data_IF_377324779887
#
_entry.id   IF_377324779887
#
_cell.length_a   1.000
_cell.length_b   1.000
_cell.length_c   1.000
_cell.angle_alpha   90.00
_cell.angle_beta   90.00
_cell.angle_gamma   90.00
#
_symmetry.space_group_name_H-M   'P 1'
#
loop_
_entity.id
_entity.type
_entity.pdbx_description
1 polymer ?
#
# COMPACT_ATOMS: atom_id res chain seq x y z
N UNK A 1 -21.14 -6.17 -1.43
CA UNK A 1 -20.44 -4.70 -1.75
C UNK A 1 -21.33 -3.80 -2.03
N UNK A 2 -21.39 -2.64 -1.39
CA UNK A 2 -22.61 -2.24 -1.48
C UNK A 2 -22.63 -1.43 -2.75
N UNK A 3 -21.48 -1.18 -3.58
CA UNK A 3 -21.90 -0.87 -4.98
C UNK A 3 -22.20 -1.47 -5.94
N UNK A 4 -22.44 -3.37 -5.61
CA UNK A 4 -23.22 -3.74 -6.66
C UNK A 4 -24.56 -3.55 -6.19
N UNK A 5 -25.17 -3.38 -5.06
CA UNK A 5 -26.60 -3.43 -4.85
C UNK A 5 -26.91 -2.51 -5.38
N UNK A 6 -25.90 -0.89 -5.25
CA UNK A 6 -26.90 0.21 -6.46
C UNK A 6 -26.43 0.15 -7.63
N UNK A 7 -26.12 -0.87 -8.17
CA UNK A 7 -25.84 -0.67 -9.54
C UNK A 7 -24.57 -0.01 -10.19
N UNK A 8 -24.04 0.28 -9.16
CA UNK A 8 -22.65 1.35 -9.59
C UNK A 8 -21.71 0.75 -10.89
N UNK A 9 -21.56 -0.37 -10.40
CA UNK A 9 -20.73 -0.95 -11.55
C UNK A 9 -21.03 -1.25 -13.19
N UNK A 10 -22.89 -0.83 -13.29
CA UNK A 10 -23.30 -0.86 -14.63
C UNK A 10 -23.27 0.45 -15.20
N UNK A 11 -23.08 1.25 -14.28
CA UNK A 11 -23.53 2.69 -14.94
C UNK A 11 -22.10 2.94 -16.59
N UNK A 12 -21.48 1.83 -16.83
CA UNK A 12 -20.07 2.59 -17.91
C UNK A 12 -20.08 1.51 -18.62
N UNK A 13 -21.23 0.34 -18.88
CA UNK A 13 -21.17 -0.51 -20.03
C UNK A 13 -20.58 -0.52 -20.77
N UNK A 14 -20.81 0.54 -21.70
CA UNK A 14 -20.49 0.94 -23.05
C UNK A 14 -18.87 1.27 -23.08
N UNK A 15 -18.71 1.94 -21.87
CA UNK A 15 -17.37 2.70 -22.39
C UNK A 15 -16.32 2.42 -20.89
N UNK A 16 -16.51 1.30 -20.49
CA UNK A 16 -15.65 0.50 -19.26
C UNK A 16 -14.19 0.61 -19.64
N UNK A 17 -13.46 1.64 -18.56
CA UNK A 17 -12.16 1.31 -18.64
C UNK A 17 -11.49 -0.07 -18.16
N UNK A 18 -10.31 -0.56 -18.46
CA UNK A 18 -9.77 -0.88 -18.09
C UNK A 18 -8.39 -0.95 -16.57
N UNK A 19 -9.69 -1.17 -16.01
CA UNK A 19 -8.84 -0.90 -14.84
C UNK A 19 -8.34 -2.06 -13.76
N UNK A 20 -6.84 -1.67 -13.66
CA UNK A 20 -5.89 -2.81 -13.09
C UNK A 20 -5.85 -2.97 -11.46
N UNK A 21 -5.27 -4.16 -10.78
CA UNK A 21 -4.71 -4.27 -9.39
C UNK A 21 -6.19 -4.34 -8.90
N UNK A 22 -7.40 -4.91 -9.48
CA UNK A 22 -8.78 -4.98 -8.90
C UNK A 22 -9.26 -3.66 -8.41
N UNK A 23 -9.20 -2.50 -9.70
CA UNK A 23 -9.61 -1.44 -9.48
C UNK A 23 -11.42 -1.56 -10.16
N UNK A 24 -12.17 -0.43 -10.13
CA UNK A 24 -13.46 -0.74 -10.58
C UNK A 24 -13.65 0.66 -11.34
N UNK A 25 -14.25 0.76 -12.40
CA UNK A 25 -14.61 1.93 -12.73
C UNK A 25 -15.35 3.13 -12.17
N UNK A 26 -14.95 4.31 -12.59
CA UNK A 26 -15.58 4.84 -11.54
C UNK A 26 -17.27 5.93 -12.28
N UNK A 27 -18.57 5.30 -11.55
CA UNK A 27 -19.41 5.26 -11.62
C UNK A 27 -20.07 6.94 -12.61
N UNK A 28 -19.26 7.74 -12.50
CA UNK A 28 -19.75 9.07 -12.71
C UNK A 28 -18.91 9.53 -14.13
N UNK A 29 -17.64 8.74 -14.16
CA UNK A 29 -16.53 9.09 -15.11
C UNK A 29 -15.94 7.93 -15.61
N UNK A 30 -16.73 7.56 -16.72
CA UNK A 30 -16.48 6.37 -17.31
C UNK A 30 -14.83 6.28 -18.00
N UNK A 31 -13.75 7.43 -18.01
CA UNK A 31 -12.56 7.08 -18.22
C UNK A 31 -11.56 6.76 -17.09
N UNK A 32 -11.81 6.82 -16.02
CA UNK A 32 -11.17 6.44 -14.75
C UNK A 32 -11.85 5.55 -13.83
N UNK A 33 -10.78 4.85 -13.02
CA UNK A 33 -10.79 4.04 -12.34
C UNK A 33 -10.85 4.77 -10.44
N UNK A 34 -11.50 3.76 -9.66
CA UNK A 34 -11.66 3.54 -8.46
C UNK A 34 -10.69 2.56 -8.15
N UNK A 35 -9.53 2.95 -7.83
CA UNK A 35 -8.46 2.08 -7.09
C UNK A 35 -8.20 2.04 -5.39
N UNK A 36 -8.08 0.45 -5.69
CA UNK A 36 -7.43 0.26 -3.76
C UNK A 36 -6.24 1.21 -3.21
N UNK A 37 -6.21 0.96 -2.01
CA UNK A 37 -4.90 1.83 -1.47
C UNK A 37 -3.97 1.06 -2.25
N UNK A 38 -3.19 1.68 -1.78
CA UNK A 38 -1.87 1.61 -2.58
C UNK A 38 -1.80 1.66 -4.03
N UNK A 39 -2.34 1.71 -4.40
CA UNK A 39 -2.34 2.17 -6.42
C UNK A 39 -3.21 3.08 -7.00
N UNK A 40 -2.86 3.74 -7.85
CA UNK A 40 -3.47 5.12 -8.69
C UNK A 40 -3.01 5.34 -9.87
N UNK A 41 -3.36 6.48 -10.19
CA UNK A 41 -3.66 7.01 -11.72
C UNK A 41 -4.59 6.33 -12.51
N UNK A 42 -4.95 6.79 -13.57
CA UNK A 42 -6.56 6.64 -14.19
C UNK A 42 -7.10 5.18 -14.24
N UNK A 43 -5.68 4.04 -14.88
CA UNK A 43 -6.25 2.93 -14.55
C UNK A 43 -5.93 2.17 -13.52
N UNK A 44 -5.40 2.59 -12.18
CA UNK A 44 -4.88 1.95 -10.84
C UNK A 44 -3.35 0.95 -11.37
N UNK A 45 -2.60 1.35 -12.62
CA UNK A 45 -1.54 0.94 -12.64
C UNK A 45 -0.65 1.60 -12.37
N UNK A 46 -0.44 2.61 -11.53
CA UNK A 46 0.54 3.48 -11.26
C UNK A 46 0.56 4.19 -9.63
N UNK A 47 2.04 4.37 -9.12
CA UNK A 47 2.02 4.46 -7.52
C UNK A 47 1.14 5.91 -7.15
N UNK A 48 0.51 5.56 -6.11
CA UNK A 48 -0.30 7.12 -5.42
C UNK A 48 0.87 8.34 -5.70
N UNK A 49 0.47 9.68 -6.02
CA UNK A 49 0.68 10.67 -5.86
C UNK A 49 1.91 11.09 -4.88
N UNK A 50 1.18 10.36 -3.87
CA UNK A 50 1.98 10.31 -2.34
C UNK A 50 3.40 9.83 -2.06
N UNK A 51 3.99 10.27 -1.25
CA UNK A 51 5.68 10.35 -1.52
C UNK A 51 5.99 9.10 -1.63
N UNK A 52 6.95 8.25 -1.42
CA UNK A 52 7.66 7.12 -1.26
C UNK A 52 8.08 6.77 -3.07
N UNK A 53 8.10 5.61 -3.52
CA UNK A 53 9.17 5.59 -4.48
C UNK A 53 8.81 3.63 -4.82
N UNK A 54 8.50 4.04 -6.65
CA UNK A 54 8.55 2.59 -7.55
C UNK A 54 9.93 2.36 -7.22
N UNK A 55 10.01 0.68 -7.04
CA UNK A 55 11.03 -0.05 -6.59
C UNK A 55 11.17 -1.46 -7.48
N UNK A 56 12.57 -1.66 -8.21
CA UNK A 56 12.56 -2.82 -8.91
C UNK A 56 13.50 -3.97 -7.47
N UNK A 57 12.55 -5.26 -7.57
CA UNK A 57 13.27 -5.73 -6.66
C UNK A 57 14.13 -6.70 -7.13
N UNK A 58 15.27 -7.28 -6.41
CA UNK A 58 16.22 -8.72 -6.95
C UNK A 58 16.25 -9.61 -6.33
N UNK A 59 16.87 -10.50 -6.23
CA UNK A 59 17.03 -12.12 -5.24
C UNK A 59 17.36 -11.70 -4.30
N UNK A 60 18.30 -10.57 -3.98
CA UNK A 60 18.74 -10.27 -2.80
C UNK A 60 17.89 -9.40 -1.86
N UNK A 61 18.34 -9.29 -0.74
CA UNK A 61 17.26 -8.27 0.41
C UNK A 61 17.64 -6.90 0.48
N UNK A 62 16.96 -5.88 -0.30
CA UNK A 62 16.89 -4.82 -0.42
C UNK A 62 16.41 -4.20 0.80
N UNK A 63 16.93 -2.59 1.28
CA UNK A 63 16.46 -2.33 2.55
C UNK A 63 15.90 -0.93 2.37
N UNK A 64 14.02 -0.66 2.67
CA UNK A 64 13.52 0.53 2.74
C UNK A 64 13.40 1.13 3.99
N UNK A 65 14.41 2.87 4.03
CA UNK A 65 14.22 3.48 5.63
C UNK A 65 13.07 4.33 4.93
N UNK A 66 12.12 4.86 6.16
CA UNK A 66 10.67 5.83 5.80
C UNK A 66 10.88 6.26 7.24
N UNK A 67 10.43 7.70 7.16
CA UNK A 67 10.23 8.44 8.34
C UNK A 67 9.36 9.44 8.04
N UNK A 68 8.30 9.17 8.65
CA UNK A 68 6.89 10.22 8.52
C UNK A 68 6.66 11.51 9.63
N UNK A 69 7.18 12.17 9.13
CA UNK A 69 7.24 13.30 10.64
C UNK A 69 5.87 13.64 11.07
N UNK A 70 6.28 13.90 12.39
CA UNK A 70 4.67 14.37 13.17
C UNK A 70 4.20 15.71 12.31
N UNK A 71 2.54 15.42 12.53
CA UNK A 71 2.09 17.00 11.91
C UNK A 71 2.49 18.27 12.73
N UNK A 72 2.38 19.16 12.77
CA UNK A 72 2.62 20.54 13.42
C UNK A 72 0.93 20.62 14.08
N UNK A 73 1.57 21.58 15.38
CA UNK A 73 1.02 21.57 16.74
C UNK A 73 -0.40 22.28 16.36
N UNK A 74 -1.66 22.34 16.48
CA UNK A 74 -2.16 22.71 15.59
C UNK A 74 -2.92 22.63 14.34
N UNK A 75 -2.01 21.91 13.55
CA UNK A 75 -2.68 21.11 12.17
C UNK A 75 -4.40 21.09 12.36
N UNK A 76 -4.91 21.10 11.92
CA UNK A 76 -6.56 20.76 11.51
C UNK A 76 -6.17 19.36 10.71
N UNK A 77 -5.48 18.19 10.93
CA UNK A 77 -5.74 16.96 9.56
C UNK A 77 -6.77 16.26 10.33
N UNK A 78 -7.55 15.62 9.30
CA UNK A 78 -8.17 14.49 9.61
C UNK A 78 -7.98 13.39 8.40
N UNK A 79 -6.99 13.46 8.40
CA UNK A 79 -6.42 12.73 7.08
C UNK A 79 -4.67 11.59 7.76
N UNK A 80 -4.28 10.61 7.40
CA UNK A 80 -3.09 10.24 7.89
C UNK A 80 -2.06 10.54 7.11
N UNK A 81 -0.65 11.44 6.91
CA UNK A 81 0.34 11.05 6.14
C UNK A 81 0.45 9.64 5.61
N UNK A 82 0.58 9.20 4.09
CA UNK A 82 1.07 8.30 3.95
C UNK A 82 2.43 8.67 2.57
N UNK A 83 3.51 7.52 2.92
CA UNK A 83 4.35 7.19 1.77
C UNK A 83 3.84 6.05 1.50
N UNK A 84 3.70 6.12 -0.12
CA UNK A 84 3.74 4.26 -0.83
C UNK A 84 5.11 4.27 -1.90
N UNK A 85 5.64 2.86 -1.08
CA UNK A 85 7.19 2.06 -1.76
C UNK A 85 5.99 0.93 -3.04
N UNK A 86 5.84 0.94 -4.05
CA UNK A 86 5.59 0.52 -4.78
C UNK A 86 6.54 -0.86 -5.42
N UNK A 87 6.81 -1.99 -4.50
CA UNK A 87 7.95 -2.96 -5.16
C UNK A 87 7.33 -3.82 -5.74
N UNK A 88 8.29 -3.81 -7.13
CA UNK A 88 7.67 -4.85 -8.26
C UNK A 88 8.94 -5.83 -8.35
N UNK A 89 8.75 -6.81 -8.58
CA UNK A 89 9.83 -8.15 -9.54
C UNK A 89 9.76 -7.44 -11.27
N UNK A 90 10.96 -7.92 -11.36
CA UNK A 90 11.08 -7.93 -12.66
C UNK A 90 10.33 -8.75 -13.65
N UNK A 91 10.34 -8.01 -14.90
CA UNK A 91 9.08 -8.33 -15.79
C UNK A 91 9.33 -9.36 -16.61
N UNK A 92 10.28 -9.87 -16.52
CA UNK A 92 11.60 -10.99 -17.06
C UNK A 92 11.33 -12.54 -16.23
N UNK A 93 10.77 -12.13 -15.25
CA UNK A 93 10.46 -13.31 -14.04
C UNK A 93 9.34 -14.09 -13.93
N UNK A 94 8.88 -15.11 -14.84
CA UNK A 94 7.62 -15.48 -14.16
C UNK A 94 7.06 -15.95 -12.85
N UNK A 95 6.10 -16.00 -12.69
CA UNK A 95 5.37 -16.08 -11.55
C UNK A 95 6.45 -15.63 -10.22
N UNK A 96 7.21 -14.70 -10.01
CA UNK A 96 7.83 -14.08 -9.37
C UNK A 96 6.55 -13.47 -8.19
N UNK A 97 7.30 -13.77 -6.44
CA UNK A 97 6.60 -12.80 -5.23
C UNK A 97 7.26 -11.64 -4.84
N UNK A 98 7.20 -11.19 -4.27
CA UNK A 98 7.65 -10.40 -3.55
C UNK A 98 7.70 -11.08 -2.20
N UNK A 99 8.85 -11.03 -1.50
CA UNK A 99 8.68 -10.78 -0.10
C UNK A 99 8.68 -9.59 0.82
N UNK A 100 8.59 -9.72 1.46
CA UNK A 100 8.41 -8.25 2.30
C UNK A 100 8.97 -8.30 3.74
N UNK A 101 10.01 -8.26 4.79
CA UNK A 101 10.51 -8.48 5.94
C UNK A 101 10.43 -7.00 6.87
N UNK A 102 10.09 -7.31 8.23
CA UNK A 102 10.17 -5.83 9.00
C UNK A 102 11.18 -6.02 9.34
N UNK A 103 12.06 -4.73 9.56
CA UNK A 103 13.93 -5.32 10.13
C UNK A 103 13.41 -4.24 11.38
N UNK A 104 12.76 -3.03 11.70
CA UNK A 104 12.71 -1.84 12.59
C UNK A 104 11.01 -0.79 12.52
N UNK A 105 10.70 -1.22 13.61
CA UNK A 105 9.27 -0.49 14.37
C UNK A 105 9.28 0.64 14.97
N UNK A 106 8.97 1.40 15.51
CA UNK A 106 8.44 2.19 16.60
C UNK A 106 8.04 1.34 17.54
N UNK A 107 8.40 1.67 19.17
CA UNK A 107 7.47 1.07 20.40
C UNK A 107 6.31 2.06 20.62
N UNK A 108 6.41 3.01 20.46
CA UNK A 108 5.12 3.81 21.06
C UNK A 108 3.97 3.97 20.32
N UNK A 109 3.85 3.53 19.11
CA UNK A 109 2.57 3.34 17.83
C UNK A 109 2.09 1.69 18.52
N UNK A 110 2.17 1.26 19.38
CA UNK A 110 1.80 -0.28 19.47
C UNK A 110 0.00 -0.26 19.94
N UNK A 111 -0.95 0.06 19.10
CA UNK A 111 -1.52 -0.23 19.15
C UNK A 111 -2.85 -1.26 18.45
N UNK A 112 -3.83 -1.77 19.33
CA UNK A 112 -4.82 -2.32 18.44
C UNK A 112 -5.08 -2.14 17.29
N UNK A 113 -4.47 -2.77 15.99
CA UNK A 113 -4.93 -2.61 14.59
C UNK A 113 -4.39 -1.33 14.23
N UNK A 114 -3.18 -0.70 14.96
CA UNK A 114 -2.49 0.21 14.10
C UNK A 114 -3.02 1.42 13.85
N UNK A 115 -3.82 2.07 14.68
CA UNK A 115 -4.66 3.29 14.49
C UNK A 115 -4.03 4.22 14.69
N UNK A 116 -3.07 4.36 15.29
CA UNK A 116 -2.24 5.62 14.99
C UNK A 116 -1.12 6.02 14.15
N UNK A 117 -0.63 4.88 14.00
CA UNK A 117 0.61 4.92 12.70
C UNK A 117 1.27 3.43 12.11
N UNK A 118 1.43 3.15 11.13
CA UNK A 118 2.14 1.85 11.25
C UNK A 118 2.45 1.43 9.77
N UNK A 119 2.74 0.13 9.10
CA UNK A 119 2.69 0.05 7.95
C UNK A 119 1.65 -0.73 7.03
N UNK A 120 1.49 -0.77 6.62
CA UNK A 120 0.31 -1.55 5.58
C UNK A 120 1.33 -2.40 4.33
N UNK A 121 1.19 -3.48 4.67
CA UNK A 121 1.75 -4.55 3.37
C UNK A 121 0.91 -5.25 2.82
N UNK A 122 0.52 -4.80 1.05
CA UNK A 122 -0.69 -5.69 0.30
C UNK A 122 -0.14 -6.88 0.15
N UNK A 123 0.19 -7.80 0.36
CA UNK A 123 0.60 -9.02 0.45
C UNK A 123 -0.30 -10.16 -0.22
N UNK A 124 -1.85 -9.87 -0.12
CA UNK A 124 -3.31 -10.32 -0.36
C UNK A 124 -3.26 -10.19 -2.07
N UNK A 125 -4.20 -11.64 -2.42
CA UNK A 125 -3.94 -11.57 -4.16
C UNK A 125 -5.04 -10.53 -4.48
N UNK A 126 -6.34 -10.43 -3.50
CA UNK A 126 -7.03 -9.46 -3.74
C UNK A 126 -6.93 -8.22 -3.43
N UNK A 127 -6.38 -7.19 -4.05
CA UNK A 127 -5.87 -6.00 -3.84
C UNK A 127 -7.08 -5.10 -3.48
N UNK A 128 -8.41 -5.32 -3.47
CA UNK A 128 -9.20 -4.43 -2.58
C UNK A 128 -9.12 -4.74 -0.99
N UNK A 129 -8.91 -5.78 -0.46
CA UNK A 129 -8.32 -6.33 0.96
C UNK A 129 -7.69 -4.64 1.64
N UNK A 130 -7.43 -4.61 2.84
CA UNK A 130 -6.52 -3.97 3.44
C UNK A 130 -5.50 -5.09 3.80
N UNK A 131 -4.48 -4.49 3.79
CA UNK A 131 -2.96 -4.55 3.42
C UNK A 131 -3.34 -5.45 5.47
N UNK A 132 -1.90 -6.53 5.74
CA UNK A 132 -1.37 -6.63 6.78
C UNK A 132 -0.85 -5.36 7.35
N UNK A 133 -0.91 -4.94 8.76
CA UNK A 133 -0.70 -3.71 9.10
C UNK A 133 0.18 -4.00 10.38
N UNK A 134 1.21 -3.22 10.42
CA UNK A 134 2.34 -3.84 11.45
C UNK A 134 2.90 -2.42 12.33
N UNK A 135 2.77 -2.29 13.51
CA UNK A 135 3.26 -1.07 14.35
C UNK A 135 3.85 -1.28 15.49
N UNK A 136 4.46 -2.52 16.43
CA UNK A 136 5.05 -3.75 17.33
C UNK A 136 6.07 -3.72 17.16
N UNK A 137 6.96 -3.08 18.21
CA UNK A 137 8.56 -4.11 18.25
C UNK A 137 8.17 -5.83 18.16
N UNK A 138 7.36 -6.06 18.58
CA UNK A 138 6.85 -7.48 18.52
C UNK A 138 6.51 -8.33 16.84
N UNK A 139 6.11 -6.97 15.89
CA UNK A 139 5.73 -7.45 14.77
C UNK A 139 7.43 -7.57 13.76
N UNK A 140 8.35 -6.82 14.70
CA UNK A 140 10.02 -7.63 13.74
C UNK A 140 9.96 -8.73 13.35
N UNK A 141 11.15 -8.76 12.43
CA UNK A 141 11.30 -10.19 11.96
C UNK A 141 10.28 -10.78 11.39
N UNK A 142 8.53 -10.62 11.09
CA UNK A 142 8.07 -10.65 10.47
C UNK A 142 7.99 -10.61 8.82
N UNK A 143 7.78 -11.55 8.26
CA UNK A 143 7.91 -12.03 6.75
C UNK A 143 6.51 -12.66 6.41
N UNK A 144 6.27 -11.64 5.19
CA UNK A 144 5.22 -11.79 4.26
C UNK A 144 5.70 -12.69 3.22
N UNK A 145 4.95 -13.02 1.96
CA UNK A 145 5.10 -13.75 1.00
C UNK A 145 4.06 -12.98 0.46
N UNK A 146 4.12 -12.59 -1.02
CA UNK A 146 2.74 -11.92 -1.79
C UNK A 146 2.54 -13.04 -2.66
N UNK A 147 1.25 -13.07 -3.31
CA UNK A 147 0.71 -13.54 -4.55
C UNK A 147 0.65 -12.91 -5.81
N UNK A 148 1.57 -12.04 -5.80
CA UNK A 148 1.72 -11.23 -7.17
C UNK A 148 3.07 -10.35 -7.44
N UNK A 149 3.67 -10.11 -8.74
CA UNK A 149 4.93 -9.24 -8.69
C UNK A 149 4.46 -7.64 -8.29
N UNK A 150 4.16 -7.28 -7.77
CA UNK A 150 3.30 -6.16 -7.57
C UNK A 150 3.45 -6.09 -5.68
N UNK A 151 3.84 -5.59 -4.86
CA UNK A 151 3.28 -5.29 -3.69
C UNK A 151 3.79 -3.57 -3.64
N UNK A 152 2.26 -2.92 -3.09
CA UNK A 152 2.48 -1.79 -2.59
C UNK A 152 2.85 -2.40 -0.85
N UNK A 153 3.49 -1.26 -0.07
CA UNK A 153 3.94 -1.58 1.10
C UNK A 153 3.85 0.80 1.09
N UNK A 154 2.63 0.69 2.33
CA UNK A 154 2.11 2.06 2.50
C UNK A 154 2.48 2.31 3.53
N UNK A 155 3.14 3.06 4.53
CA UNK A 155 3.86 3.83 5.62
C UNK A 155 2.56 5.14 5.87
N UNK A 156 2.07 5.12 7.51
CA UNK A 156 1.62 5.58 7.29
C UNK A 156 1.55 6.36 8.86
N UNK A 157 1.00 7.36 8.88
CA UNK A 157 0.77 7.93 10.54
C UNK A 157 -0.09 9.85 10.49
N UNK A 158 -0.50 9.37 11.95
CA UNK A 158 -1.72 10.43 12.08
C UNK A 158 -0.85 11.01 13.26
N UNK A 159 -0.27 10.85 13.70
CA UNK A 159 0.38 11.32 14.92
C UNK A 159 1.02 12.64 14.55
N UNK A 160 0.63 13.45 15.79
CA UNK A 160 0.73 14.92 15.51
C UNK A 160 2.08 15.18 16.64
N UNK A 161 2.84 14.53 17.44
CA UNK A 161 3.49 14.64 18.51
C UNK A 161 5.07 14.07 18.10
N UNK A 162 4.99 12.23 17.76
CA UNK A 162 6.16 11.51 17.25
C UNK A 162 6.16 11.57 15.67
N UNK A 163 7.29 11.72 15.36
CA UNK A 163 7.50 10.86 13.85
C UNK A 163 7.31 9.36 14.16
N UNK A 164 6.92 8.46 12.58
CA UNK A 164 6.74 7.38 12.88
C UNK A 164 7.92 6.98 11.23
N UNK A 165 9.05 6.07 12.09
CA UNK A 165 9.80 5.56 11.24
C UNK A 165 9.89 4.03 11.27
N UNK A 166 10.07 3.51 10.22
CA UNK A 166 10.21 2.04 9.75
C UNK A 166 11.63 1.81 8.98
N UNK A 167 12.00 0.80 8.81
CA UNK A 167 12.68 -0.14 8.62
C UNK A 167 12.45 -1.14 7.40
N UNK A 168 11.87 -1.86 6.18
CA UNK A 168 11.36 -3.13 5.89
C UNK A 168 13.02 -3.20 5.13
N UNK A 169 13.01 -4.63 4.73
CA UNK A 169 13.75 -5.76 3.45
C UNK A 169 12.84 -6.23 2.54
N UNK A 170 13.02 -6.35 1.18
CA UNK A 170 12.31 -6.57 0.34
C UNK A 170 13.48 -7.55 -0.51
N UNK A 171 12.72 -8.24 -1.39
CA UNK A 171 13.23 -9.39 -2.58
C UNK A 171 12.02 -9.78 -3.20
N UNK A 172 12.46 -10.57 -4.36
CA UNK A 172 11.78 -10.99 -5.57
C UNK A 172 11.94 -12.44 -4.93
N UNK A 173 11.25 -13.61 -5.22
CA UNK A 173 11.38 -15.30 -5.33
C UNK A 173 10.54 -15.50 -6.54
N UNK A 174 10.90 -16.84 -7.07
CA UNK A 174 10.77 -17.68 -8.29
C UNK A 174 10.29 -18.54 -7.93
#
# INVERSE_FOLDING_TARGET
MMNKLYDCLDQCNDNKPDCKNDGFAHPRECSKCICPSGFGGPLCNEKPSSCGEEVEATNDWQPIETTLDAGEEGEERDEYKRCTYWIKAPDNVDNAKIEVKITELPEEFNKDGCIYAGVEIKAHENKRLTGYRFCSQDDVGTELSSNSKVVPVIVYSGSRKKAFSTKLEYRYTS
#
